data_IF_729820914799
#
_entry.id   IF_729820914799
#
_cell.length_a   1.000
_cell.length_b   1.000
_cell.length_c   1.000
_cell.angle_alpha   90.00
_cell.angle_beta   90.00
_cell.angle_gamma   90.00
#
_symmetry.space_group_name_H-M   'P 1'
#
loop_
_entity.id
_entity.type
_entity.pdbx_description
1 polymer ?
#
# COMPACT_ATOMS: atom_id res chain seq x y z
N UNK A 1 -6.10 -1.50 -0.28
CA UNK A 1 -6.95 -1.06 -1.19
C UNK A 1 -8.35 -2.00 -1.29
N UNK A 2 -9.23 -1.01 -1.63
CA UNK A 2 -10.55 -1.40 -1.22
C UNK A 2 -11.14 -1.97 -1.90
N UNK A 3 -10.83 -2.06 -4.13
CA UNK A 3 -11.13 -2.60 -4.55
C UNK A 3 -10.57 -3.23 -5.39
N UNK A 4 -11.02 -4.24 -6.31
CA UNK A 4 -10.48 -5.53 -7.15
C UNK A 4 -10.03 -6.37 -7.00
N UNK A 5 -8.88 -6.95 -7.57
CA UNK A 5 -8.21 -8.52 -7.42
C UNK A 5 -7.75 -8.26 -5.94
N UNK A 6 -7.33 -7.34 -5.75
CA UNK A 6 -5.56 -7.37 -4.35
C UNK A 6 -6.79 -6.35 -2.98
N UNK A 7 -8.43 -6.36 -3.50
CA UNK A 7 -8.71 -5.76 -2.40
C UNK A 7 -8.96 -6.11 -0.90
N UNK A 8 -8.54 -5.60 0.20
CA UNK A 8 -8.60 -6.07 1.27
C UNK A 8 -6.97 -6.29 1.43
N UNK A 9 -5.87 -5.90 0.60
CA UNK A 9 -4.99 -6.34 1.02
C UNK A 9 -4.21 -4.57 1.14
N UNK A 10 -3.12 -4.60 2.16
CA UNK A 10 -2.57 -3.28 2.91
C UNK A 10 -1.78 -2.85 1.68
N UNK A 11 -1.27 -1.85 1.52
CA UNK A 11 0.07 -1.61 0.41
C UNK A 11 0.28 0.03 0.97
N UNK A 12 1.96 0.23 0.58
CA UNK A 12 2.42 1.32 0.90
C UNK A 12 2.50 2.35 -0.33
N UNK A 13 2.05 3.72 0.08
CA UNK A 13 1.99 4.78 -1.18
C UNK A 13 4.44 5.16 -1.49
N UNK A 14 4.05 4.81 -2.55
CA UNK A 14 5.63 4.78 -3.00
C UNK A 14 5.96 6.32 -3.72
N UNK A 15 4.85 6.94 -4.36
CA UNK A 15 5.46 8.28 -5.20
C UNK A 15 3.94 8.58 -5.60
N UNK A 16 3.46 9.84 -5.20
CA UNK A 16 2.65 10.52 -6.17
C UNK A 16 2.87 11.58 -7.36
N UNK A 17 2.28 10.90 -8.35
CA UNK A 17 2.22 11.25 -9.34
C UNK A 17 1.51 12.43 -10.27
N UNK A 18 0.21 12.35 -9.68
CA UNK A 18 -0.96 13.33 -10.17
C UNK A 18 -1.65 13.42 -8.39
N UNK A 19 -2.81 14.35 -8.64
CA UNK A 19 -3.80 14.95 -7.35
C UNK A 19 -4.28 13.55 -7.90
N UNK A 20 -4.88 12.47 -8.69
CA UNK A 20 -5.68 11.45 -8.52
C UNK A 20 -5.09 10.19 -8.46
N UNK A 21 -3.76 10.31 -8.99
CA UNK A 21 -3.00 8.82 -9.48
C UNK A 21 -1.69 8.64 -8.16
N UNK A 22 -1.64 7.51 -7.65
CA UNK A 22 -0.68 7.30 -6.96
C UNK A 22 0.23 6.00 -7.04
N UNK A 23 1.79 5.94 -6.88
CA UNK A 23 2.26 4.65 -7.40
C UNK A 23 1.85 3.60 -6.09
N UNK A 24 1.79 2.73 -5.81
CA UNK A 24 1.83 2.01 -4.83
C UNK A 24 2.55 0.65 -5.14
N UNK A 25 2.62 0.06 -4.01
CA UNK A 25 3.84 -0.66 -4.02
C UNK A 25 3.62 -1.55 -2.44
N UNK A 26 3.79 -2.96 -2.52
CA UNK A 26 3.16 -3.90 -1.21
C UNK A 26 4.11 -5.00 -1.50
N UNK A 27 4.16 -5.99 -0.21
CA UNK A 27 4.39 -7.54 0.20
C UNK A 27 3.64 -8.18 -0.87
N UNK A 28 2.55 -8.25 -1.21
CA UNK A 28 1.14 -8.88 -1.39
C UNK A 28 0.21 -8.11 -2.37
N UNK A 29 0.95 -6.80 -3.18
CA UNK A 29 0.01 -6.14 -4.27
C UNK A 29 1.19 -5.19 -5.08
N UNK A 30 1.06 -5.86 -6.66
CA UNK A 30 1.99 -5.40 -7.28
C UNK A 30 2.10 -4.31 -7.41
N UNK A 31 3.38 -3.79 -7.70
CA UNK A 31 3.78 -2.15 -7.83
C UNK A 31 3.33 -1.66 -9.05
N UNK A 32 1.84 -0.50 -8.91
CA UNK A 32 1.17 -0.51 -10.10
C UNK A 32 0.88 1.29 -9.93
N UNK A 33 0.37 2.19 -10.82
CA UNK A 33 -0.61 3.20 -10.58
C UNK A 33 -2.36 3.25 -10.22
N UNK A 34 -2.16 3.51 -9.11
CA UNK A 34 -3.72 3.47 -8.43
C UNK A 34 -3.97 4.63 -8.30
N UNK A 35 -5.77 4.90 -8.41
CA UNK A 35 -6.87 5.90 -8.22
C UNK A 35 -6.82 6.23 -6.37
N UNK A 36 -6.50 7.61 -6.06
CA UNK A 36 -6.52 7.37 -4.57
C UNK A 36 -7.91 6.93 -3.97
N UNK A 37 -8.80 7.59 -4.46
CA UNK A 37 -10.67 6.87 -4.34
C UNK A 37 -10.53 5.39 -4.38
N UNK A 38 -9.31 4.53 -4.21
CA UNK A 38 -9.80 3.28 -4.43
C UNK A 38 -8.81 2.41 -3.35
N UNK A 39 -8.15 3.85 -2.12
CA UNK A 39 -7.53 3.66 -1.26
C UNK A 39 -8.44 4.53 0.11
N UNK A 40 -7.87 3.57 1.39
CA UNK A 40 -8.24 4.04 2.74
C UNK A 40 -7.11 4.27 3.07
N UNK A 41 -6.52 5.28 3.69
CA UNK A 41 -5.38 5.75 4.23
C UNK A 41 -5.76 5.12 6.07
N UNK A 42 -4.51 4.61 6.81
CA UNK A 42 -4.51 3.75 7.43
C UNK A 42 -3.73 5.21 9.03
N UNK A 43 -3.79 5.10 9.78
CA UNK A 43 -3.04 5.60 10.96
C UNK A 43 -1.51 5.60 11.14
N UNK A 44 -1.49 4.37 10.61
CA UNK A 44 -0.05 3.97 10.52
C UNK A 44 1.15 4.70 9.50
N UNK A 45 1.99 5.48 9.48
CA UNK A 45 2.68 5.92 8.75
C UNK A 45 4.40 5.35 8.67
N UNK A 46 4.49 5.01 7.66
CA UNK A 46 5.74 4.53 7.26
C UNK A 46 7.09 5.89 6.03
N UNK A 47 8.14 6.68 6.35
CA UNK A 47 8.18 7.17 6.15
C UNK A 47 9.64 6.41 5.33
N UNK A 48 9.16 6.91 4.00
CA UNK A 48 10.27 6.46 2.62
C UNK A 48 10.61 7.45 1.94
N UNK A 49 11.72 7.34 1.40
CA UNK A 49 11.50 8.02 -0.12
C UNK A 49 11.00 7.96 -0.88
N UNK A 50 10.85 9.33 -1.74
CA UNK A 50 10.42 8.97 -3.02
C UNK A 50 10.99 8.39 -3.95
N UNK A 51 10.41 7.21 -4.54
CA UNK A 51 10.90 6.45 -5.53
C UNK A 51 11.75 5.39 -5.08
N UNK A 52 11.22 4.79 -3.64
CA UNK A 52 12.46 4.03 -3.44
C UNK A 52 11.68 2.73 -3.87
N UNK A 53 12.80 1.75 -3.61
CA UNK A 53 13.21 0.70 -4.57
C UNK A 53 12.01 -0.40 -3.80
N UNK A 54 11.50 -1.95 -4.59
CA UNK A 54 10.76 -2.87 -3.57
C UNK A 54 11.39 -3.34 -2.29
N UNK A 55 12.63 -3.68 -2.43
CA UNK A 55 13.62 -3.99 -1.59
C UNK A 55 13.73 -2.84 -0.07
N UNK A 56 13.86 -1.72 -0.71
CA UNK A 56 13.96 -0.44 0.66
C UNK A 56 12.57 -0.66 1.64
N UNK A 57 11.41 -0.98 0.43
CA UNK A 57 10.24 -0.82 1.04
C UNK A 57 9.71 -1.89 1.88
N UNK A 58 10.30 -3.11 1.39
CA UNK A 58 10.07 -4.42 2.51
C UNK A 58 11.02 -3.93 4.14
N UNK A 59 12.35 -3.93 3.12
CA UNK A 59 13.10 -2.83 4.72
C UNK A 59 12.26 -1.99 5.53
N UNK A 60 11.49 -0.79 4.93
CA UNK A 60 10.98 -0.18 5.77
C UNK A 60 9.68 -0.57 6.77
N UNK A 61 8.55 -1.72 5.83
CA UNK A 61 7.95 -2.43 6.44
C UNK A 61 8.21 -3.17 7.70
N UNK A 62 9.56 -3.84 7.59
CA UNK A 62 10.08 -4.71 8.32
C UNK A 62 10.29 -3.68 9.85
N UNK A 63 10.84 -2.56 9.78
CA UNK A 63 11.40 -1.83 10.73
C UNK A 63 10.01 -1.31 11.38
N UNK A 64 9.18 -0.97 10.84
CA UNK A 64 8.16 -0.38 10.77
C UNK A 64 6.76 -1.42 12.14
N UNK A 65 7.60 -2.85 11.36
CA UNK A 65 6.69 -4.07 12.63
C UNK A 65 5.53 -4.14 11.86
N UNK A 66 5.10 -3.71 10.83
CA UNK A 66 4.01 -3.87 9.98
C UNK A 66 3.31 -5.13 9.27
N UNK A 67 4.54 -5.87 9.43
CA UNK A 67 4.48 -7.18 8.61
C UNK A 67 3.23 -7.62 9.05
N UNK A 68 2.63 -8.20 9.77
CA UNK A 68 1.22 -8.81 10.36
C UNK A 68 0.48 -8.42 9.76
N UNK A 69 0.50 -6.79 9.85
CA UNK A 69 -0.84 -6.58 9.45
C UNK A 69 -0.52 -6.48 7.70
N UNK A 70 0.08 -6.19 7.40
CA UNK A 70 0.25 -6.16 5.56
C UNK A 70 -0.01 -7.53 4.61
N UNK A 71 0.34 -8.75 5.85
CA UNK A 71 -0.05 -10.10 5.28
C UNK A 71 -1.54 -10.23 5.72
N UNK A 72 -2.21 -9.58 6.45
CA UNK A 72 -4.00 -10.02 7.05
C UNK A 72 -4.49 -9.39 5.45
N UNK A 73 -5.12 -10.33 5.19
CA UNK A 73 -6.36 -9.73 4.46
C UNK A 73 -8.06 -9.42 4.71
N UNK A 74 -8.13 -7.96 5.00
CA UNK A 74 -9.57 -7.77 5.25
C UNK A 74 -10.40 -7.74 4.62
N UNK A 75 -10.81 -8.70 5.16
CA UNK A 75 -12.78 -8.76 4.19
C UNK A 75 -13.60 -7.53 4.40
N UNK A 76 -13.66 -7.35 3.23
CA UNK A 76 -14.48 -6.18 2.51
C UNK A 76 -16.10 -6.76 2.55
N UNK A 77 -17.11 -5.89 3.50
CA UNK A 77 -18.13 -6.35 2.99
C UNK A 77 -18.63 -5.99 1.73
N UNK A 78 -18.70 -6.85 0.76
CA UNK A 78 -19.83 -6.52 -0.16
C UNK A 78 -20.73 -6.23 -0.10
N UNK A 79 -21.45 -5.16 0.09
CA UNK A 79 -22.45 -4.47 0.06
C UNK A 79 -23.64 -4.49 -0.78
#
# INVERSE_FOLDING_TARGET
KTTGREAGKYCVVVDIIDKNYILIDGLNVRRRRANYKHLEPITETIEIKKGASHSDIEAAVKKAKLEKKLKETVSIPTK
#
